data_IF_542168522832
#
_entry.id   IF_542168522832
#
_cell.length_a   1.000
_cell.length_b   1.000
_cell.length_c   1.000
_cell.angle_alpha   90.00
_cell.angle_beta   90.00
_cell.angle_gamma   90.00
#
_symmetry.space_group_name_H-M   'P 1'
#
loop_
_entity.id
_entity.type
_entity.pdbx_description
1 polymer ?
#
# COMPACT_ATOMS: atom_id res chain seq x y z
N UNK A 1 -6.28 -8.39 -1.87
CA UNK A 1 -6.92 -7.70 -2.55
C UNK A 1 -6.46 -8.13 -4.25
N UNK A 2 -7.47 -7.57 -4.85
CA UNK A 2 -7.41 -7.31 -6.22
C UNK A 2 -6.11 -6.26 -6.79
N UNK A 3 -5.70 -6.19 -7.71
CA UNK A 3 -5.01 -4.74 -8.46
C UNK A 3 -5.42 -3.49 -8.16
N UNK A 4 -6.82 -3.91 -8.64
CA UNK A 4 -7.83 -2.57 -9.14
C UNK A 4 -8.22 -2.32 -7.22
N UNK A 5 -8.66 -2.83 -6.46
CA UNK A 5 -8.47 -2.62 -5.17
C UNK A 5 -7.12 -1.87 -4.25
N UNK A 6 -6.05 -2.67 -4.34
CA UNK A 6 -4.82 -2.03 -4.28
C UNK A 6 -4.43 -0.42 -4.80
N UNK A 7 -4.77 -0.34 -5.58
CA UNK A 7 -4.43 1.08 -7.03
C UNK A 7 -5.41 2.08 -5.86
N UNK A 8 -7.10 1.82 -5.95
CA UNK A 8 -8.06 2.92 -5.06
C UNK A 8 -7.50 2.46 -3.77
N UNK A 9 -7.15 1.66 -2.92
CA UNK A 9 -6.79 2.09 -1.21
C UNK A 9 -5.38 3.20 -1.68
N UNK A 10 -4.27 2.86 -2.54
CA UNK A 10 -3.28 4.19 -2.60
C UNK A 10 -3.76 5.44 -3.42
N UNK A 11 -5.19 5.73 -3.82
CA UNK A 11 -5.69 6.67 -4.19
C UNK A 11 -4.74 7.38 -5.49
N UNK A 12 -4.39 5.42 -6.00
CA UNK A 12 -3.68 6.20 -7.48
C UNK A 12 -4.10 5.27 -8.39
N UNK A 13 -4.20 5.56 -9.64
CA UNK A 13 -4.86 4.36 -11.19
C UNK A 13 -4.13 3.39 -11.21
N UNK A 14 -4.76 2.21 -11.48
CA UNK A 14 -3.81 0.71 -11.29
C UNK A 14 -2.59 0.78 -12.77
N UNK A 15 -2.21 1.62 -13.26
CA UNK A 15 -1.41 1.94 -14.34
C UNK A 15 0.02 2.64 -13.52
N UNK A 16 -0.14 3.78 -12.62
CA UNK A 16 0.01 4.05 -11.86
C UNK A 16 0.65 3.20 -11.01
N UNK A 17 -0.04 2.17 -10.11
CA UNK A 17 0.72 1.26 -9.12
C UNK A 17 1.19 0.20 -9.45
N UNK A 18 1.10 -0.50 -10.96
CA UNK A 18 1.65 -1.45 -11.79
C UNK A 18 3.56 -0.72 -11.73
N UNK A 19 3.27 0.23 -12.26
CA UNK A 19 4.48 1.18 -12.37
C UNK A 19 5.38 0.95 -10.98
N UNK A 20 4.84 1.70 -10.26
CA UNK A 20 5.38 1.53 -8.53
C UNK A 20 6.00 0.66 -8.11
N UNK A 21 4.88 -1.15 -8.02
CA UNK A 21 5.33 -2.57 -8.35
C UNK A 21 6.34 -2.55 -8.79
N UNK A 22 6.31 -2.10 -10.49
CA UNK A 22 7.90 -2.37 -11.43
C UNK A 22 8.75 -1.96 -10.66
N UNK A 23 8.80 -0.33 -10.52
CA UNK A 23 10.00 0.14 -9.93
C UNK A 23 10.67 -0.19 -8.36
N UNK A 24 9.70 -0.75 -7.97
CA UNK A 24 10.38 -1.61 -7.03
C UNK A 24 9.99 -0.81 -5.56
N UNK A 25 9.03 0.73 -5.42
CA UNK A 25 8.72 1.06 -4.46
C UNK A 25 7.47 0.14 -3.61
N UNK A 26 6.33 -0.62 -4.08
CA UNK A 26 5.60 -1.25 -3.57
C UNK A 26 6.14 -2.63 -3.92
N UNK A 27 5.43 -3.46 -2.63
CA UNK A 27 5.15 -5.17 -2.65
C UNK A 27 4.77 -5.25 -4.23
N UNK A 28 4.95 -6.86 -4.57
CA UNK A 28 5.04 -7.10 -5.76
C UNK A 28 3.64 -8.44 -5.49
N UNK A 29 2.64 -8.42 -6.26
CA UNK A 29 1.67 -9.51 -5.94
C UNK A 29 2.16 -10.94 -5.88
N UNK A 30 1.27 -10.97 -4.83
CA UNK A 30 1.42 -12.51 -3.96
C UNK A 30 0.06 -13.80 -4.99
N UNK A 31 0.81 -14.56 -5.44
CA UNK A 31 0.12 -15.21 -5.98
C UNK A 31 -0.48 -16.54 -5.19
N UNK A 32 -2.15 -16.26 -5.09
CA UNK A 32 -3.05 -17.03 -4.30
C UNK A 32 -4.24 -17.59 -5.18
N UNK A 33 -4.06 -18.93 -5.13
CA UNK A 33 -4.74 -19.82 -5.87
C UNK A 33 -4.87 -19.39 -7.32
N UNK A 34 -3.64 -19.51 -7.96
CA UNK A 34 -3.41 -19.23 -9.38
C UNK A 34 -4.22 -17.75 -9.72
N UNK A 35 -3.94 -16.70 -8.38
CA UNK A 35 -4.17 -14.81 -8.98
C UNK A 35 -3.56 -14.38 -8.48
N UNK A 36 -3.08 -13.13 -8.77
CA UNK A 36 -2.20 -12.36 -8.22
C UNK A 36 -3.54 -11.45 -7.21
N UNK A 37 -2.82 -11.62 -6.21
CA UNK A 37 -3.50 -10.95 -4.44
C UNK A 37 -2.28 -9.52 -3.73
N UNK A 38 -2.76 -8.81 -3.96
CA UNK A 38 -1.79 -7.96 -3.04
C UNK A 38 -2.28 -7.93 -1.33
N UNK A 39 -1.33 -7.89 -0.70
CA UNK A 39 -1.62 -7.73 0.42
C UNK A 39 -1.41 -6.54 1.08
N UNK A 40 -2.95 -6.38 1.56
CA UNK A 40 -2.93 -4.98 2.25
C UNK A 40 -2.24 -4.91 3.43
N UNK A 41 -1.38 -5.47 4.26
CA UNK A 41 -0.27 -5.04 5.55
C UNK A 41 0.88 -5.13 4.54
N UNK A 42 1.11 -5.73 3.40
CA UNK A 42 2.65 -5.51 2.59
C UNK A 42 2.38 -4.34 1.99
N UNK A 43 1.03 -3.99 1.60
CA UNK A 43 1.21 -2.32 1.00
C UNK A 43 1.37 -1.64 2.11
N UNK A 44 0.69 -1.26 3.28
CA UNK A 44 0.91 -0.64 4.07
C UNK A 44 1.97 -0.70 4.78
N UNK A 45 2.89 -1.66 4.97
CA UNK A 45 4.24 -1.29 5.53
C UNK A 45 5.22 -0.69 4.64
N UNK A 46 4.91 -1.05 3.10
CA UNK A 46 5.68 -0.64 2.12
C UNK A 46 5.35 1.17 2.01
N UNK A 47 4.05 1.43 2.29
CA UNK A 47 3.55 3.16 2.30
C UNK A 47 4.37 3.72 3.64
N UNK A 48 4.11 2.93 4.72
CA UNK A 48 4.85 3.70 6.29
C UNK A 48 6.26 3.83 5.48
N UNK A 49 7.14 2.95 5.15
CA UNK A 49 8.60 3.11 4.79
C UNK A 49 8.83 4.03 3.96
N UNK A 50 8.23 4.01 2.96
CA UNK A 50 8.45 5.28 1.46
C UNK A 50 7.80 6.45 2.10
N UNK A 51 6.58 6.81 3.07
CA UNK A 51 6.26 8.01 3.94
C UNK A 51 7.18 8.14 4.71
N UNK A 52 8.15 7.41 5.16
CA UNK A 52 9.07 7.73 6.23
C UNK A 52 8.89 7.38 7.97
N UNK A 53 7.84 6.78 7.81
CA UNK A 53 7.29 7.03 9.04
C UNK A 53 7.88 6.34 10.26
N UNK A 54 9.29 5.47 9.82
CA UNK A 54 9.94 5.09 10.78
C UNK A 54 11.11 6.02 11.18
N UNK A 55 10.47 7.13 10.40
CA UNK A 55 11.55 8.74 11.39
C UNK A 55 10.53 9.61 11.58
N UNK A 56 8.90 9.72 11.74
CA UNK A 56 7.66 10.64 11.58
C UNK A 56 7.29 10.63 12.69
N UNK A 57 7.90 11.78 13.86
CA UNK A 57 7.43 12.36 15.14
C UNK A 57 6.06 12.46 15.32
N UNK A 58 5.74 11.74 16.74
CA UNK A 58 4.22 10.88 17.60
C UNK A 58 3.02 11.98 16.54
N UNK A 59 2.72 12.78 16.37
CA UNK A 59 1.61 13.80 15.80
C UNK A 59 0.92 13.14 14.73
N UNK A 60 1.41 12.41 13.62
CA UNK A 60 1.10 12.21 12.51
C UNK A 60 1.17 10.44 12.61
N UNK A 61 1.00 9.69 13.81
CA UNK A 61 0.62 8.67 13.93
C UNK A 61 -1.13 8.49 14.42
N UNK A 62 -1.38 9.71 15.22
CA UNK A 62 -2.85 10.09 15.27
C UNK A 62 -3.66 10.33 13.87
N UNK A 63 -3.10 10.46 12.90
CA UNK A 63 -3.99 10.77 11.36
C UNK A 63 -4.08 9.35 10.90
N UNK A 64 -3.33 8.63 11.08
CA UNK A 64 -3.76 7.25 10.59
C UNK A 64 -5.04 6.47 11.11
N UNK A 65 -4.49 6.74 12.52
CA UNK A 65 -5.77 6.06 13.57
C UNK A 65 -7.52 6.50 12.63
N UNK A 66 -7.36 7.62 12.50
CA UNK A 66 -8.65 7.91 11.90
C UNK A 66 -8.87 7.60 10.34
N UNK A 67 -8.14 7.12 9.69
CA UNK A 67 -8.25 6.26 8.39
C UNK A 67 -8.32 5.22 8.86
N UNK A 68 -8.63 4.43 9.64
CA UNK A 68 -8.89 3.43 10.04
C UNK A 68 -10.29 2.46 10.57
N UNK A 69 -10.82 3.82 10.71
CA UNK A 69 -12.02 3.50 11.35
C UNK A 69 -13.20 4.17 10.52
N UNK A 70 -13.36 4.64 9.03
CA UNK A 70 -14.33 5.10 8.50
C UNK A 70 -14.94 3.96 7.83
#
# INVERSE_FOLDING_TARGET
MKCKTAAEYCDMSESAFVKEVTIGRLPGSVLVGGREHWDQHALDAAINRIAGVDTMPDYRRKLYERHAQA
#
